data_IF_155098741732
#
_entry.id   IF_155098741732
#
_cell.length_a   1.000
_cell.length_b   1.000
_cell.length_c   1.000
_cell.angle_alpha   90.00
_cell.angle_beta   90.00
_cell.angle_gamma   90.00
#
_symmetry.space_group_name_H-M   'P 1'
#
loop_
_entity.id
_entity.type
_entity.pdbx_description
1 polymer ?
#
# COMPACT_ATOMS: atom_id res chain seq x y z
N UNK A 1 -22.04 10.15 56.09
CA UNK A 1 -21.60 8.70 55.60
C UNK A 1 -20.19 9.34 54.76
N UNK A 2 -19.51 8.75 55.67
CA UNK A 2 -17.95 9.08 54.67
C UNK A 2 -17.64 7.23 53.99
N UNK A 3 -17.07 8.00 53.05
CA UNK A 3 -16.92 6.90 51.71
C UNK A 3 -15.23 6.16 52.42
N UNK A 4 -15.54 5.23 52.95
CA UNK A 4 -14.08 4.67 52.93
C UNK A 4 -13.33 4.42 51.68
N UNK A 5 -12.34 4.75 51.64
CA UNK A 5 -11.38 4.99 50.74
C UNK A 5 -11.29 3.30 50.39
N UNK A 6 -11.43 2.35 48.96
CA UNK A 6 -11.26 0.95 48.91
C UNK A 6 -9.44 1.07 48.72
N UNK A 7 -9.28 0.19 49.91
CA UNK A 7 -7.69 -0.32 50.15
C UNK A 7 -6.87 -0.76 49.08
N UNK A 8 -5.84 -0.12 48.50
CA UNK A 8 -5.53 -0.89 47.24
C UNK A 8 -5.34 -2.21 46.58
N UNK A 9 -5.33 -3.09 47.52
CA UNK A 9 -5.60 -4.65 47.12
C UNK A 9 -6.53 -4.57 46.99
N UNK A 10 -8.11 -4.04 47.06
CA UNK A 10 -9.28 -4.49 46.83
C UNK A 10 -9.31 -3.85 45.64
N UNK A 11 -8.95 -2.72 45.67
CA UNK A 11 -9.13 -1.81 43.86
C UNK A 11 -8.55 -2.70 42.86
N UNK A 12 -7.08 -2.90 43.19
CA UNK A 12 -6.45 -4.24 42.19
C UNK A 12 -7.57 -5.33 42.02
N UNK A 13 -8.00 -6.17 42.97
CA UNK A 13 -8.48 -7.08 42.57
C UNK A 13 -10.02 -6.72 41.80
N UNK A 14 -10.37 -5.42 41.94
CA UNK A 14 -11.29 -4.94 41.43
C UNK A 14 -11.40 -4.61 39.79
N UNK A 15 -10.15 -3.95 39.50
CA UNK A 15 -9.73 -3.49 38.40
C UNK A 15 -9.30 -4.71 37.48
N UNK A 16 -8.83 -6.16 38.40
CA UNK A 16 -8.45 -7.28 37.56
C UNK A 16 -9.59 -8.05 37.29
N UNK A 17 -10.65 -7.97 37.89
CA UNK A 17 -12.07 -8.62 37.66
C UNK A 17 -12.63 -8.13 36.55
N UNK A 18 -12.33 -6.83 36.39
CA UNK A 18 -13.26 -5.41 35.62
C UNK A 18 -12.57 -6.18 34.51
N UNK A 19 -11.37 -5.68 34.16
CA UNK A 19 -10.70 -6.21 32.72
C UNK A 19 -10.91 -7.92 32.22
N UNK A 20 -10.86 -8.39 33.37
CA UNK A 20 -11.07 -10.39 33.36
C UNK A 20 -12.59 -9.67 32.18
N UNK A 21 -13.61 -9.24 33.16
CA UNK A 21 -15.35 -9.29 32.48
C UNK A 21 -15.15 -8.59 31.10
N UNK A 22 -14.83 -7.44 31.56
CA UNK A 22 -14.71 -7.39 30.23
C UNK A 22 -13.78 -7.15 28.73
N UNK A 23 -12.98 -8.27 29.15
CA UNK A 23 -11.98 -8.55 28.04
C UNK A 23 -12.63 -9.14 26.21
N UNK A 24 -13.73 -9.53 26.65
CA UNK A 24 -14.86 -9.81 25.12
C UNK A 24 -15.22 -7.97 24.75
N UNK A 25 -15.52 -7.20 25.55
CA UNK A 25 -16.23 -6.04 25.28
C UNK A 25 -14.87 -4.99 25.16
N UNK A 26 -13.53 -4.92 25.26
CA UNK A 26 -12.05 -4.53 24.89
C UNK A 26 -11.63 -5.17 23.69
N UNK A 27 -11.88 -6.03 23.77
CA UNK A 27 -11.71 -6.95 22.29
C UNK A 27 -12.99 -6.46 20.80
N UNK A 28 -13.91 -6.05 21.27
CA UNK A 28 -15.00 -5.24 20.24
C UNK A 28 -14.36 -3.78 19.55
N UNK A 29 -14.08 -3.22 21.21
CA UNK A 29 -13.71 -2.19 20.74
C UNK A 29 -12.42 -2.11 20.00
N UNK A 30 -11.45 -3.18 19.44
CA UNK A 30 -10.37 -3.18 18.88
C UNK A 30 -10.64 -3.71 17.34
N UNK A 31 -12.17 -4.13 17.28
CA UNK A 31 -12.42 -4.56 16.15
C UNK A 31 -13.30 -3.07 15.43
N UNK A 32 -13.63 -2.34 16.45
CA UNK A 32 -14.67 -1.14 15.98
C UNK A 32 -13.85 -0.09 15.11
N UNK A 33 -12.57 -0.32 14.88
CA UNK A 33 -11.77 0.81 14.26
C UNK A 33 -11.56 1.04 12.37
N UNK A 34 -12.49 0.22 12.05
CA UNK A 34 -12.74 0.84 10.85
C UNK A 34 -11.46 0.07 9.96
N UNK A 35 -11.99 0.20 8.77
CA UNK A 35 -11.34 -0.43 7.69
C UNK A 35 -10.12 0.45 7.44
N UNK A 36 -9.90 1.52 7.68
CA UNK A 36 -8.59 2.11 7.37
C UNK A 36 -7.56 1.93 8.54
N UNK A 37 -8.31 1.57 9.89
CA UNK A 37 -7.24 1.35 10.61
C UNK A 37 -7.19 -0.21 10.80
N UNK A 38 -7.20 -0.97 10.14
CA UNK A 38 -7.24 -1.83 9.78
C UNK A 38 -6.13 -2.24 8.76
N UNK A 39 -6.27 -1.44 7.83
CA UNK A 39 -4.76 -1.12 6.71
C UNK A 39 -3.85 -0.55 6.88
N UNK A 40 -4.02 0.59 7.34
CA UNK A 40 -2.88 1.61 7.61
C UNK A 40 -1.94 1.93 9.27
N UNK A 41 -2.95 0.79 10.16
CA UNK A 41 -2.77 1.13 11.59
C UNK A 41 -3.48 2.38 12.26
N UNK A 42 -3.12 2.58 13.67
CA UNK A 42 -4.10 3.40 14.27
C UNK A 42 -2.83 3.27 15.70
N UNK A 43 -2.19 4.82 15.80
CA UNK A 43 -1.56 5.33 16.72
C UNK A 43 -2.40 5.78 18.10
N UNK A 44 -2.77 4.99 19.25
CA UNK A 44 -3.21 6.33 20.23
C UNK A 44 -2.21 5.59 21.44
N UNK A 45 -1.84 7.26 22.01
CA UNK A 45 -1.45 7.60 23.16
C UNK A 45 -1.51 7.09 24.41
N UNK A 46 -2.92 7.25 24.10
CA UNK A 46 -3.33 7.63 25.40
C UNK A 46 -4.00 6.34 25.97
N UNK A 47 -4.27 5.39 24.98
CA UNK A 47 -4.78 4.18 24.74
C UNK A 47 -4.57 3.23 23.87
N UNK A 48 -3.19 2.01 24.64
CA UNK A 48 -2.48 1.66 23.65
C UNK A 48 -3.48 0.24 23.50
N UNK A 49 -4.49 -0.46 24.01
CA UNK A 49 -5.46 -1.04 23.46
C UNK A 49 -6.15 -1.10 22.41
N UNK A 50 -6.20 0.30 22.17
CA UNK A 50 -7.12 0.69 20.82
C UNK A 50 -5.93 0.80 19.41
N UNK A 51 -4.55 0.65 20.13
CA UNK A 51 -3.60 1.10 19.07
C UNK A 51 -3.23 -0.67 17.73
N UNK A 52 -3.03 0.14 16.46
CA UNK A 52 -3.21 -1.32 15.67
C UNK A 52 -1.88 -1.09 14.63
N UNK A 53 -0.90 -2.10 14.68
CA UNK A 53 0.13 -2.33 13.51
C UNK A 53 -0.07 -2.25 12.08
N UNK A 54 0.06 -1.44 11.48
CA UNK A 54 -0.10 -1.54 9.81
C UNK A 54 -0.56 -3.00 9.09
N UNK A 55 -0.88 -3.39 8.29
CA UNK A 55 -0.94 -4.45 7.30
C UNK A 55 -0.71 -3.72 5.98
N UNK A 56 -0.52 -2.76 5.70
CA UNK A 56 0.01 -2.48 3.93
C UNK A 56 1.09 -1.38 4.45
N UNK A 57 1.95 -1.52 3.94
CA UNK A 57 3.18 -0.64 3.67
C UNK A 57 3.58 -0.16 2.42
N UNK A 58 3.60 1.01 2.34
CA UNK A 58 3.56 1.69 0.75
C UNK A 58 5.25 2.57 0.73
N UNK A 59 5.80 2.51 0.04
CA UNK A 59 7.39 2.89 0.03
C UNK A 59 6.91 3.66 -0.84
N UNK A 60 7.97 4.97 -1.15
CA UNK A 60 8.07 6.56 -1.19
C UNK A 60 8.12 5.88 -3.29
N UNK A 61 7.04 6.47 -4.41
CA UNK A 61 7.53 6.58 -5.71
C UNK A 61 8.74 7.10 -5.54
N UNK A 62 9.00 6.83 -6.96
CA UNK A 62 10.50 7.48 -7.46
C UNK A 62 10.67 7.26 -9.01
N UNK A 63 10.85 8.36 -9.80
CA UNK A 63 10.99 7.98 -11.48
C UNK A 63 12.21 6.88 -11.80
N UNK A 64 12.08 5.89 -12.88
CA UNK A 64 12.78 5.05 -13.04
C UNK A 64 14.05 5.52 -13.83
N UNK A 65 14.02 6.98 -13.89
CA UNK A 65 14.66 7.36 -15.13
C UNK A 65 15.33 8.93 -14.85
N UNK A 66 16.14 9.77 -14.63
CA UNK A 66 16.86 11.27 -14.69
C UNK A 66 15.68 11.59 -14.91
N UNK A 67 16.08 12.29 -13.46
CA UNK A 67 14.44 13.70 -13.13
C UNK A 67 14.84 14.37 -13.83
N UNK A 68 13.77 15.01 -14.85
CA UNK A 68 13.32 16.14 -15.35
C UNK A 68 12.50 16.90 -14.69
N UNK A 69 12.44 18.23 -14.40
CA UNK A 69 11.82 19.07 -13.88
C UNK A 69 11.37 20.23 -14.89
N UNK A 70 10.00 20.58 -14.80
CA UNK A 70 9.59 21.93 -15.70
C UNK A 70 9.22 22.67 -14.59
N UNK A 71 9.94 24.21 -14.36
CA UNK A 71 8.96 25.52 -14.05
C UNK A 71 8.25 26.44 -14.68
N UNK A 72 6.78 25.31 -14.01
CA UNK A 72 5.87 26.57 -14.30
C UNK A 72 5.63 27.88 -13.89
N UNK A 73 6.38 29.19 -14.47
CA UNK A 73 6.08 30.24 -13.84
C UNK A 73 5.26 31.55 -14.03
N UNK A 74 4.77 31.92 -13.51
CA UNK A 74 3.46 33.00 -13.36
C UNK A 74 3.17 33.59 -12.38
N UNK A 75 2.92 35.42 -12.76
CA UNK A 75 3.20 36.59 -12.23
C UNK A 75 1.01 36.76 -12.34
N UNK A 76 1.02 37.38 -11.35
CA UNK A 76 -0.78 37.76 -10.77
C UNK A 76 -0.29 39.59 -10.93
N UNK A 77 -1.11 40.21 -12.10
CA UNK A 77 -1.07 41.12 -11.88
C UNK A 77 -2.99 41.59 -11.59
N UNK A 78 -2.96 42.85 -10.45
CA UNK A 78 -4.37 42.72 -10.12
C UNK A 78 -4.75 44.16 -10.45
N UNK A 79 -5.72 43.97 -11.61
CA UNK A 79 -6.30 44.40 -12.59
C UNK A 79 -6.98 45.87 -12.10
N UNK A 80 -7.55 45.73 -10.83
CA UNK A 80 -8.05 47.06 -10.07
C UNK A 80 -6.95 47.98 -9.53
N UNK A 81 -5.82 47.64 -9.05
CA UNK A 81 -4.69 48.10 -8.92
C UNK A 81 -3.94 48.66 -9.86
N UNK A 82 -4.37 47.86 -11.32
CA UNK A 82 -3.91 48.87 -12.60
C UNK A 82 -4.69 49.66 -13.12
N UNK A 83 -5.92 49.65 -12.45
CA UNK A 83 -6.89 51.01 -13.22
C UNK A 83 -6.83 52.43 -11.98
N UNK A 84 -6.36 51.65 -10.63
CA UNK A 84 -5.94 52.99 -9.49
C UNK A 84 -4.20 53.31 -10.02
N UNK A 85 -3.60 53.34 -11.00
CA UNK A 85 -2.52 53.51 -11.44
C UNK A 85 -0.97 52.92 -10.76
N UNK A 86 -1.26 51.82 -10.08
CA UNK A 86 0.02 51.06 -9.05
C UNK A 86 -0.13 50.37 -9.90
N UNK A 87 1.25 49.88 -10.30
CA UNK A 87 2.35 48.67 -11.27
C UNK A 87 2.80 47.80 -9.73
N UNK A 88 1.83 47.62 -9.35
CA UNK A 88 1.79 46.14 -8.66
C UNK A 88 1.62 44.58 -9.04
N UNK A 89 2.39 43.97 -9.30
CA UNK A 89 2.70 42.37 -8.92
C UNK A 89 2.11 41.87 -7.91
N UNK A 90 1.19 41.46 -7.91
CA UNK A 90 0.30 40.62 -6.72
C UNK A 90 1.18 39.76 -6.07
N UNK A 91 1.51 38.70 -7.09
CA UNK A 91 2.98 37.78 -6.80
C UNK A 91 3.33 37.29 -7.84
N UNK A 92 4.77 36.33 -8.05
CA UNK A 92 5.80 36.13 -8.62
C UNK A 92 5.12 34.50 -8.16
N UNK A 93 4.63 33.46 -8.79
CA UNK A 93 5.08 32.11 -8.57
C UNK A 93 5.47 30.86 -9.04
N UNK A 94 6.44 30.18 -8.55
CA UNK A 94 7.32 29.45 -9.15
C UNK A 94 6.11 28.13 -8.99
N UNK A 95 5.91 26.92 -9.56
CA UNK A 95 5.74 25.42 -9.51
C UNK A 95 6.56 24.68 -10.23
N UNK A 96 6.78 23.38 -9.79
CA UNK A 96 7.80 22.46 -10.22
C UNK A 96 6.61 21.82 -10.85
N UNK A 97 6.68 21.50 -12.28
CA UNK A 97 6.21 20.36 -12.77
C UNK A 97 6.95 18.98 -12.92
N UNK A 98 6.91 17.73 -12.62
CA UNK A 98 7.47 16.80 -12.56
C UNK A 98 6.54 15.60 -13.46
N UNK A 99 6.97 15.29 -14.61
CA UNK A 99 6.45 13.97 -15.04
C UNK A 99 7.39 12.88 -15.18
N UNK A 100 6.98 11.59 -14.99
CA UNK A 100 7.48 10.60 -15.78
C UNK A 100 7.29 9.35 -14.98
N UNK A 101 7.86 7.89 -15.93
CA UNK A 101 7.86 6.85 -15.34
C UNK A 101 8.48 6.37 -13.94
N UNK A 102 7.01 6.00 -13.14
CA UNK A 102 7.59 5.73 -11.80
C UNK A 102 7.14 4.38 -11.58
N UNK A 103 8.68 4.02 -10.28
CA UNK A 103 7.95 2.86 -9.67
C UNK A 103 7.15 2.72 -8.66
N UNK A 104 6.38 2.37 -7.93
CA UNK A 104 5.71 2.36 -6.86
C UNK A 104 5.59 0.52 -6.45
N UNK A 105 6.18 0.79 -4.66
CA UNK A 105 6.43 -0.67 -4.36
C UNK A 105 5.45 -0.70 -2.81
N UNK A 106 4.46 -1.60 -3.08
CA UNK A 106 3.40 -2.04 -1.80
C UNK A 106 3.10 -2.97 -1.05
N UNK A 107 2.89 -3.20 0.15
CA UNK A 107 3.24 -4.55 0.37
C UNK A 107 1.99 -4.92 1.52
N UNK A 108 1.28 -5.98 1.42
CA UNK A 108 0.31 -6.54 1.89
C UNK A 108 0.85 -7.88 3.16
N UNK A 109 0.78 -7.48 4.69
CA UNK A 109 0.87 -8.35 5.57
C UNK A 109 -0.32 -9.14 5.30
N UNK A 110 -1.11 -10.00 5.16
CA UNK A 110 -2.17 -10.63 5.35
C UNK A 110 -2.38 -11.18 6.46
N UNK A 111 -1.37 -12.20 7.54
CA UNK A 111 -1.71 -12.31 8.60
C UNK A 111 -1.92 -11.41 9.20
N UNK A 112 -0.95 -10.67 9.15
CA UNK A 112 -1.55 -8.96 9.93
C UNK A 112 -3.29 -8.35 10.18
N UNK A 113 -3.39 -8.56 8.52
CA UNK A 113 -4.61 -7.94 8.25
C UNK A 113 -6.00 -8.75 8.67
N UNK A 114 -5.43 -10.48 8.91
CA UNK A 114 -6.85 -10.88 9.45
C UNK A 114 -6.65 -11.00 10.57
N UNK A 115 -5.20 -10.67 11.52
CA UNK A 115 -5.51 -10.17 12.58
C UNK A 115 -6.09 -9.16 13.30
N UNK A 116 -5.98 -7.81 11.92
CA UNK A 116 -7.02 -6.70 12.55
C UNK A 116 -8.30 -7.23 12.01
N UNK A 117 -8.92 -7.47 11.39
CA UNK A 117 -10.28 -7.58 10.49
C UNK A 117 -10.75 -8.41 11.18
N UNK A 118 -10.51 -9.53 11.37
CA UNK A 118 -11.11 -10.94 12.34
C UNK A 118 -10.75 -11.32 13.97
N UNK A 119 -9.83 -10.41 14.38
CA UNK A 119 -9.38 -10.42 15.66
C UNK A 119 -8.60 -11.85 15.38
N UNK A 120 -8.14 -12.81 15.18
CA UNK A 120 -7.61 -13.92 14.93
C UNK A 120 -6.20 -14.08 15.23
N UNK A 121 -5.27 -14.91 15.59
CA UNK A 121 -3.86 -14.31 15.71
C UNK A 121 -3.10 -14.78 14.43
N UNK A 122 -2.15 -13.65 13.96
CA UNK A 122 -1.62 -13.44 12.93
C UNK A 122 -0.99 -15.09 12.50
N UNK A 123 -0.58 -15.66 13.81
CA UNK A 123 0.29 -17.08 13.31
C UNK A 123 -0.03 -17.76 12.63
N UNK A 124 -1.63 -17.62 12.90
CA UNK A 124 -2.70 -18.97 12.74
C UNK A 124 -3.30 -18.48 11.65
N UNK A 125 -2.84 -18.04 10.58
CA UNK A 125 -4.08 -17.35 9.34
C UNK A 125 -3.99 -18.58 8.56
N UNK A 126 -3.36 -18.98 7.93
CA UNK A 126 -2.64 -20.25 7.13
C UNK A 126 -4.18 -21.69 7.53
N UNK A 127 -4.27 -21.59 8.82
CA UNK A 127 -5.04 -22.91 9.16
C UNK A 127 -6.20 -22.34 9.43
N UNK A 128 -7.02 -21.12 9.58
CA UNK A 128 -8.65 -20.83 9.98
C UNK A 128 -9.06 -21.01 8.75
N UNK A 129 -10.12 -21.74 8.71
CA UNK A 129 -10.96 -22.01 8.17
C UNK A 129 -11.45 -20.47 6.91
N UNK A 130 -11.73 -20.80 5.52
CA UNK A 130 -11.78 -19.94 4.57
C UNK A 130 -12.51 -18.94 5.05
N UNK A 131 -13.80 -19.32 5.80
CA UNK A 131 -15.00 -17.65 6.11
C UNK A 131 -13.98 -17.33 6.96
N UNK A 132 -13.10 -16.99 7.95
CA UNK A 132 -12.32 -16.38 8.60
C UNK A 132 -11.29 -15.55 7.60
N UNK A 133 -11.11 -15.95 6.61
CA UNK A 133 -9.94 -14.98 5.93
C UNK A 133 -10.68 -14.24 4.63
N UNK A 134 -12.04 -15.02 4.30
CA UNK A 134 -12.43 -13.90 2.95
C UNK A 134 -13.08 -12.90 2.99
N UNK A 135 -13.25 -12.42 4.36
CA UNK A 135 -12.90 -10.62 3.83
C UNK A 135 -12.06 -9.99 4.19
N UNK A 136 -10.81 -10.20 4.47
CA UNK A 136 -9.03 -9.83 4.04
C UNK A 136 -8.71 -10.35 2.57
N UNK A 137 -9.42 -11.49 2.38
CA UNK A 137 -9.30 -11.75 0.56
C UNK A 137 -9.64 -10.68 -0.25
N UNK A 138 -11.44 -10.43 0.08
CA UNK A 138 -12.05 -9.42 -0.64
C UNK A 138 -11.22 -7.75 -0.53
N UNK A 139 -10.91 -7.64 0.90
CA UNK A 139 -10.81 -5.96 0.84
C UNK A 139 -8.86 -6.41 -0.16
N UNK A 140 -7.84 -7.19 0.09
CA UNK A 140 -6.82 -6.86 -1.08
C UNK A 140 -7.57 -7.08 -2.39
N UNK A 141 -8.08 -7.94 -3.05
CA UNK A 141 -9.03 -7.89 -4.22
C UNK A 141 -9.03 -6.45 -4.76
N UNK A 142 -9.89 -6.18 -3.61
CA UNK A 142 -9.88 -4.13 -3.97
C UNK A 142 -9.17 -3.39 -3.79
N UNK A 143 -7.84 -3.80 -3.26
CA UNK A 143 -6.70 -3.05 -3.54
C UNK A 143 -6.33 -3.20 -4.64
N UNK A 144 -5.86 -4.42 -5.04
CA UNK A 144 -5.32 -4.71 -6.19
C UNK A 144 -6.13 -4.34 -7.86
N UNK A 145 -6.93 -3.36 -7.72
CA UNK A 145 -7.97 -2.39 -8.39
C UNK A 145 -7.56 -1.41 -8.40
N UNK A 146 -7.40 -1.03 -7.10
CA UNK A 146 -7.38 0.64 -6.96
C UNK A 146 -5.92 1.17 -6.78
N UNK A 147 -4.87 0.40 -6.64
CA UNK A 147 -2.98 0.63 -6.78
C UNK A 147 -2.92 1.07 -8.50
N UNK A 148 -3.49 0.09 -9.05
CA UNK A 148 -3.23 0.67 -10.93
C UNK A 148 -4.14 1.52 -11.47
N UNK A 149 -5.16 1.64 -10.40
CA UNK A 149 -5.89 2.74 -11.55
C UNK A 149 -6.59 3.99 -10.50
N UNK A 150 -6.11 4.42 -9.05
CA UNK A 150 -6.52 5.15 -9.15
C UNK A 150 -5.24 6.02 -8.71
N UNK A 151 -5.91 7.26 -9.70
CA UNK A 151 -3.71 8.26 -9.70
C UNK A 151 -4.31 9.06 -8.36
N UNK A 152 -2.93 9.37 -8.42
CA UNK A 152 -2.27 10.61 -7.25
C UNK A 152 -3.10 11.98 -7.23
N UNK A 153 -3.98 12.41 -6.49
CA UNK A 153 -4.65 13.74 -6.38
C UNK A 153 -4.00 15.11 -6.66
N UNK A 154 -2.62 14.89 -6.80
CA UNK A 154 -2.20 16.68 -6.84
C UNK A 154 -2.58 17.17 -8.08
N UNK A 155 -2.85 18.36 -8.34
CA UNK A 155 -2.89 19.33 -9.27
C UNK A 155 -4.16 18.94 -10.33
N UNK A 156 -5.45 18.43 -9.80
CA UNK A 156 -6.52 17.71 -10.93
C UNK A 156 -6.29 18.24 -11.56
N UNK A 157 -7.14 20.08 -11.33
CA UNK A 157 -7.42 20.84 -11.71
C UNK A 157 -6.69 20.90 -13.18
N UNK A 158 -5.40 21.09 -13.00
CA UNK A 158 -4.36 21.73 -14.44
C UNK A 158 -3.51 20.57 -14.89
N UNK A 159 -3.54 19.39 -14.35
CA UNK A 159 -3.04 18.38 -15.28
C UNK A 159 -3.56 17.55 -15.43
N UNK A 160 -4.78 16.97 -14.57
CA UNK A 160 -5.59 15.76 -14.99
C UNK A 160 -4.94 14.74 -14.93
N UNK A 161 -4.21 14.24 -13.98
CA UNK A 161 -3.23 13.24 -13.94
C UNK A 161 -3.63 11.71 -13.35
N UNK A 162 -4.91 11.09 -14.76
CA UNK A 162 -5.59 10.06 -14.50
C UNK A 162 -4.95 8.87 -15.58
N UNK A 163 -3.89 8.38 -14.99
CA UNK A 163 -3.40 7.43 -15.57
C UNK A 163 -3.40 6.12 -14.96
N UNK A 164 -3.37 4.67 -15.59
CA UNK A 164 -3.14 3.57 -15.06
C UNK A 164 -2.02 2.86 -15.01
N UNK A 165 -1.56 1.81 -14.18
CA UNK A 165 -0.29 1.28 -14.02
C UNK A 165 0.11 0.78 -15.57
N UNK A 166 1.32 0.80 -16.44
CA UNK A 166 1.74 0.14 -17.45
C UNK A 166 1.73 -1.43 -16.82
N UNK A 167 2.43 -1.81 -15.84
CA UNK A 167 3.25 -2.94 -15.62
C UNK A 167 2.82 -2.89 -14.04
N UNK A 168 2.18 -4.41 -13.60
CA UNK A 168 2.05 -4.75 -12.52
C UNK A 168 2.43 -6.03 -12.25
N UNK A 169 2.99 -5.94 -11.23
CA UNK A 169 3.40 -7.26 -10.86
C UNK A 169 3.08 -7.89 -9.41
N UNK A 170 2.72 -8.95 -9.24
CA UNK A 170 2.01 -9.19 -7.89
C UNK A 170 3.19 -10.79 -7.36
N UNK A 171 3.83 -10.36 -6.19
CA UNK A 171 4.32 -11.89 -5.80
C UNK A 171 3.80 -12.33 -4.48
N UNK A 172 3.63 -13.71 -4.35
CA UNK A 172 2.81 -14.22 -3.04
C UNK A 172 3.37 -15.13 -2.52
N UNK A 173 4.15 -15.32 -1.44
CA UNK A 173 4.91 -16.26 -0.56
C UNK A 173 4.83 -16.10 1.21
N UNK A 174 5.47 -17.01 1.71
CA UNK A 174 5.82 -16.46 3.06
C UNK A 174 7.83 -16.09 3.27
N UNK A 175 7.72 -15.49 2.35
CA UNK A 175 9.78 -15.03 2.51
C UNK A 175 8.89 -13.74 2.63
N UNK A 176 10.34 -13.07 3.16
CA UNK A 176 10.26 -11.21 3.56
C UNK A 176 10.16 -10.80 2.07
N UNK A 177 9.07 -9.86 2.11
CA UNK A 177 8.84 -8.87 1.35
C UNK A 177 10.57 -8.18 1.00
N UNK A 178 10.44 -7.94 -0.70
CA UNK A 178 11.58 -7.41 -1.11
C UNK A 178 11.00 -6.12 -1.85
N UNK A 179 11.73 -5.09 -1.56
CA UNK A 179 11.56 -4.43 -3.06
C UNK A 179 12.66 -4.69 -4.46
N UNK A 180 12.01 -4.35 -5.62
CA UNK A 180 13.06 -4.47 -6.92
C UNK A 180 13.49 -2.90 -7.40
N UNK A 181 13.65 -2.26 -6.38
CA UNK A 181 14.08 -0.62 -6.56
C UNK A 181 15.36 -0.84 -7.04
N UNK A 182 16.13 -1.47 -6.39
CA UNK A 182 17.31 -2.14 -6.94
C UNK A 182 18.00 -1.79 -8.55
N UNK A 183 16.89 -2.40 -9.13
CA UNK A 183 16.52 -2.05 -10.78
C UNK A 183 17.54 -1.08 -11.07
N UNK A 184 16.92 -0.06 -10.65
CA UNK A 184 16.59 1.23 -10.93
C UNK A 184 17.96 2.37 -10.33
N UNK A 185 19.15 1.76 -9.74
CA UNK A 185 20.32 2.21 -9.13
C UNK A 185 20.68 3.29 -10.13
N UNK A 186 21.04 2.61 -11.22
CA UNK A 186 21.16 3.71 -12.30
C UNK A 186 20.09 3.91 -13.02
N UNK A 187 19.78 5.43 -13.24
CA UNK A 187 18.66 5.69 -13.86
C UNK A 187 18.48 5.74 -14.99
N UNK A 188 18.19 5.45 -16.12
CA UNK A 188 17.62 5.67 -17.77
C UNK A 188 17.23 6.96 -18.14
N UNK A 189 18.09 7.16 -19.20
CA UNK A 189 18.16 8.40 -19.76
C UNK A 189 16.82 8.26 -20.22
N UNK A 190 16.34 9.87 -19.96
CA UNK A 190 15.02 10.26 -20.58
C UNK A 190 14.59 10.12 -22.07
N UNK A 191 15.58 10.48 -22.91
CA UNK A 191 15.33 10.17 -23.78
C UNK A 191 16.05 9.21 -24.88
N UNK A 192 15.95 8.02 -23.46
CA UNK A 192 16.02 6.84 -24.50
C UNK A 192 14.98 6.24 -25.19
N UNK A 193 14.91 5.72 -26.13
CA UNK A 193 13.59 5.21 -27.02
C UNK A 193 13.43 4.24 -26.10
N UNK A 194 11.84 3.64 -26.48
CA UNK A 194 11.29 2.88 -25.99
C UNK A 194 12.03 2.55 -24.13
N UNK A 195 11.67 3.93 -23.63
CA UNK A 195 11.69 3.84 -21.84
C UNK A 195 10.97 2.79 -21.35
N UNK A 196 9.56 2.91 -21.20
CA UNK A 196 9.04 2.08 -20.73
C UNK A 196 9.39 0.43 -20.84
N UNK A 197 9.74 0.04 -21.82
CA UNK A 197 9.98 -1.95 -22.36
C UNK A 197 11.43 -1.79 -21.53
N UNK A 198 12.09 -0.59 -21.72
CA UNK A 198 13.55 -0.91 -20.86
C UNK A 198 13.45 -1.18 -18.96
N UNK A 199 12.58 -0.17 -19.10
CA UNK A 199 12.42 -0.15 -17.36
C UNK A 199 11.86 -1.48 -16.43
N UNK A 200 10.64 -2.19 -17.67
CA UNK A 200 9.92 -3.06 -17.11
C UNK A 200 11.38 -4.49 -17.48
N UNK A 201 12.18 -4.51 -18.79
CA UNK A 201 13.58 -5.33 -18.64
C UNK A 201 14.48 -5.31 -17.30
N UNK A 202 14.61 -4.19 -17.10
CA UNK A 202 15.04 -4.16 -15.89
C UNK A 202 14.95 -4.75 -14.34
N UNK A 203 13.53 -4.73 -14.26
CA UNK A 203 13.06 -5.07 -13.53
C UNK A 203 12.77 -6.78 -13.29
N UNK A 204 12.56 -7.13 -14.86
CA UNK A 204 12.74 -9.05 -14.58
C UNK A 204 14.30 -9.28 -14.94
N UNK A 205 15.12 -8.25 -15.27
CA UNK A 205 16.78 -8.86 -15.35
C UNK A 205 16.85 -8.76 -13.70
N UNK A 206 16.47 -8.16 -12.75
CA UNK A 206 17.11 -8.02 -11.30
C UNK A 206 16.06 -9.20 -10.88
N UNK A 207 14.67 -9.54 -10.98
CA UNK A 207 13.86 -10.83 -10.74
C UNK A 207 15.10 -11.47 -10.65
N UNK A 208 15.32 -12.26 -11.76
CA UNK A 208 16.10 -13.25 -12.65
C UNK A 208 17.38 -13.39 -12.10
N UNK A 209 18.10 -12.51 -11.26
CA UNK A 209 19.07 -12.32 -10.45
C UNK A 209 19.35 -13.28 -8.99
N UNK A 210 17.98 -11.97 -8.37
CA UNK A 210 17.25 -12.53 -6.74
C UNK A 210 16.75 -14.31 -6.93
N UNK A 211 16.64 -14.53 -7.76
CA UNK A 211 15.77 -15.73 -7.78
C UNK A 211 17.14 -16.87 -7.84
N UNK A 212 17.67 -16.40 -8.49
CA UNK A 212 19.07 -17.07 -8.98
C UNK A 212 20.37 -17.19 -7.59
N UNK A 213 20.04 -16.00 -7.13
CA UNK A 213 20.93 -15.88 -6.03
C UNK A 213 20.37 -16.44 -4.52
N UNK A 214 18.96 -16.39 -4.33
CA UNK A 214 18.20 -16.84 -3.43
C UNK A 214 17.54 -17.80 -3.59
N UNK A 215 17.60 -18.08 -4.65
CA UNK A 215 16.39 -19.64 -4.41
C UNK A 215 15.20 -19.38 -4.60
N UNK A 216 14.80 -18.14 -4.39
CA UNK A 216 13.39 -18.22 -4.31
C UNK A 216 12.37 -18.80 -4.79
N UNK A 217 10.88 -19.01 -3.92
CA UNK A 217 10.18 -20.13 -4.89
C UNK A 217 9.00 -19.20 -4.59
N UNK A 218 8.71 -18.03 -5.24
CA UNK A 218 7.60 -17.29 -5.04
C UNK A 218 6.55 -17.41 -6.14
N UNK A 219 4.96 -17.16 -5.77
CA UNK A 219 4.33 -17.35 -6.71
C UNK A 219 3.95 -16.23 -7.43
N UNK A 220 4.43 -16.29 -8.51
CA UNK A 220 4.13 -14.42 -8.96
C UNK A 220 3.43 -14.62 -10.35
N UNK A 221 2.48 -13.44 -10.91
CA UNK A 221 1.37 -13.14 -11.90
C UNK A 221 1.63 -11.75 -12.03
N UNK A 222 1.79 -11.32 -13.28
CA UNK A 222 1.82 -9.98 -13.70
C UNK A 222 0.86 -9.60 -14.69
N UNK A 223 0.58 -8.05 -14.85
CA UNK A 223 -0.04 -7.59 -16.06
C UNK A 223 0.84 -6.87 -16.71
N UNK A 224 0.76 -6.55 -17.57
CA UNK A 224 1.84 -5.60 -18.69
C UNK A 224 0.80 -5.30 -19.88
N UNK A 225 0.81 -4.12 -20.58
CA UNK A 225 0.69 -3.51 -22.08
C UNK A 225 1.60 -4.21 -22.58
N UNK A 226 2.66 -3.90 -22.77
CA UNK A 226 3.89 -4.51 -23.42
C UNK A 226 4.37 -6.05 -23.49
N UNK A 227 4.65 -6.47 -24.21
CA UNK A 227 4.95 -7.76 -24.60
C UNK A 227 6.27 -7.55 -24.01
N UNK A 228 6.10 -8.53 -22.94
CA UNK A 228 7.88 -9.12 -21.64
C UNK A 228 7.27 -10.14 -21.44
N UNK A 229 8.44 -10.88 -20.97
CA UNK A 229 8.50 -12.03 -20.69
C UNK A 229 9.12 -11.90 -19.00
N UNK A 230 8.02 -12.14 -17.83
CA UNK A 230 8.67 -12.32 -16.33
C UNK A 230 8.89 -13.77 -16.17
N UNK A 231 10.00 -14.02 -15.48
CA UNK A 231 10.64 -15.37 -15.00
C UNK A 231 9.81 -15.74 -14.09
N UNK A 232 9.42 -17.33 -14.28
CA UNK A 232 8.06 -17.75 -13.29
C UNK A 232 6.71 -17.50 -12.89
N UNK A 233 6.58 -16.25 -14.32
CA UNK A 233 5.23 -15.70 -13.71
C UNK A 233 4.35 -15.66 -14.96
N UNK A 234 2.93 -15.89 -14.87
CA UNK A 234 1.99 -15.81 -15.50
C UNK A 234 1.40 -14.38 -15.56
N UNK A 235 0.85 -14.07 -16.97
CA UNK A 235 0.86 -12.88 -17.07
C UNK A 235 -1.13 -12.92 -17.77
N UNK A 236 -1.52 -12.29 -17.03
CA UNK A 236 -3.42 -12.10 -16.07
C UNK A 236 -3.90 -11.07 -16.25
N UNK A 237 -5.10 -10.85 -16.62
CA UNK A 237 -5.71 -9.43 -16.79
C UNK A 237 -5.76 -8.92 -15.45
N UNK A 238 -6.18 -7.59 -14.91
CA UNK A 238 -6.26 -7.45 -13.31
C UNK A 238 -7.24 -7.93 -12.80
N UNK A 239 -8.62 -8.37 -13.26
CA UNK A 239 -9.52 -8.83 -12.77
C UNK A 239 -9.20 -10.36 -12.34
N UNK A 240 -8.54 -11.02 -13.31
CA UNK A 240 -7.86 -12.62 -12.88
C UNK A 240 -6.71 -12.34 -12.24
N UNK A 241 -6.28 -11.79 -11.73
CA UNK A 241 -5.15 -11.31 -10.85
C UNK A 241 -5.02 -11.08 -9.38
N UNK A 242 -6.58 -10.00 -9.41
CA UNK A 242 -7.03 -9.85 -8.32
C UNK A 242 -7.86 -11.16 -7.80
N UNK A 243 -8.65 -11.42 -8.53
CA UNK A 243 -9.53 -12.99 -8.24
C UNK A 243 -8.56 -13.89 -7.74
N UNK A 244 -6.71 -14.42 -8.39
CA UNK A 244 -6.22 -15.30 -7.86
C UNK A 244 -5.33 -14.77 -6.73
N UNK A 245 -5.65 -13.59 -6.05
CA UNK A 245 -4.87 -13.30 -4.85
C UNK A 245 -6.13 -13.18 -3.51
N UNK A 246 -7.05 -13.15 -4.20
CA UNK A 246 -8.60 -13.19 -3.17
C UNK A 246 -8.51 -14.86 -2.92
N UNK A 247 -8.26 -15.61 -3.96
CA UNK A 247 -8.75 -16.91 -3.78
C UNK A 247 -7.29 -17.92 -3.01
N UNK A 248 -5.86 -17.11 -3.28
CA UNK A 248 -4.84 -17.49 -2.70
C UNK A 248 -5.23 -17.43 -0.87
N UNK A 249 -5.85 -16.13 -0.72
CA UNK A 249 -5.77 -15.45 0.92
C UNK A 249 -6.88 -16.58 1.20
N UNK A 250 -7.87 -16.72 0.95
CA UNK A 250 -8.88 -17.58 1.24
C UNK A 250 -8.79 -18.93 1.61
N UNK A 251 -8.14 -19.66 0.68
CA UNK A 251 -7.91 -20.78 0.77
C UNK A 251 -6.37 -20.85 1.29
N UNK A 252 -5.68 -20.28 1.41
CA UNK A 252 -4.51 -19.97 2.46
C UNK A 252 -3.10 -20.93 1.62
N UNK A 253 -3.77 -20.92 0.48
CA UNK A 253 -2.52 -21.62 -0.46
C UNK A 253 -2.67 -21.11 -1.91
N UNK A 254 -1.98 -21.42 -2.44
CA UNK A 254 -2.00 -21.11 -4.20
C UNK A 254 -3.00 -22.12 -4.76
N UNK A 255 -3.83 -21.15 -5.76
CA UNK A 255 -4.56 -22.13 -6.41
C UNK A 255 -4.69 -23.28 -7.03
N UNK A 256 -3.28 -22.90 -8.01
CA UNK A 256 -2.90 -23.73 -8.58
C UNK A 256 -1.90 -25.14 -7.99
N UNK A 257 -1.96 -25.27 -6.48
CA UNK A 257 -1.53 -26.54 -5.78
C UNK A 257 -2.44 -27.01 -5.35
N UNK A 258 -3.66 -26.87 -5.33
CA UNK A 258 -5.03 -27.42 -4.83
C UNK A 258 -4.90 -28.34 -5.82
N UNK A 259 -4.53 -29.42 -5.90
CA UNK A 259 -4.71 -30.78 -6.89
C UNK A 259 -5.58 -32.04 -5.95
#
# INVERSE_FOLDING_TARGET
MAQENPDAKTLKAAIAKFLKDEKSNIAALKHGSGLESALFGRMVTSDVLASRDAAVYVAHAFTVHEAQVENDYFTVVDDLLREAGEQGSAGIFDTELASGLYYGYVVVDVPQLIANLEGESAKDWATLPPAKRELSGRVVQHLLHLIPTVSLGAKRGSTAPFEWAKFLLVEVGDWQPRSLAGAFQNALPLEQPALRESAVQMLTDEIGKLDAAYGTTLDRRFLALDKVDVPNAQRLSLNDLATWVQTYITQGTSPDKVV
#
